data_IF_520362065494
#
_entry.id   IF_520362065494
#
_cell.length_a   1.000
_cell.length_b   1.000
_cell.length_c   1.000
_cell.angle_alpha   90.00
_cell.angle_beta   90.00
_cell.angle_gamma   90.00
#
_symmetry.space_group_name_H-M   'P 1'
#
loop_
_entity.id
_entity.type
_entity.pdbx_description
1 polymer ?
#
# COMPACT_ATOMS: atom_id res chain seq x y z
N UNK A 1 -2.63 10.36 16.83
CA UNK A 1 -3.60 9.54 15.77
C UNK A 1 -2.39 9.08 14.47
N UNK A 2 -1.91 7.92 14.48
CA UNK A 2 -1.75 8.02 12.86
C UNK A 2 -1.50 8.65 11.63
N UNK A 3 -3.26 8.69 11.17
CA UNK A 3 -4.04 9.81 10.58
C UNK A 3 -3.31 10.79 10.32
N UNK A 4 -3.39 11.79 11.34
CA UNK A 4 -2.82 13.05 11.58
C UNK A 4 -1.45 13.17 11.45
N UNK A 5 -0.66 12.08 12.35
CA UNK A 5 0.68 12.04 12.05
C UNK A 5 1.31 12.24 10.74
N UNK A 6 0.70 11.53 9.90
CA UNK A 6 1.04 11.43 8.49
C UNK A 6 0.31 12.62 7.79
N UNK A 7 -0.70 12.42 8.06
CA UNK A 7 -1.07 14.55 7.60
C UNK A 7 -0.13 15.47 7.65
N UNK A 8 0.40 15.61 8.83
CA UNK A 8 1.16 16.76 9.59
C UNK A 8 2.55 16.56 9.08
N UNK A 9 2.62 15.83 8.59
CA UNK A 9 4.38 15.49 8.20
C UNK A 9 4.77 15.19 7.15
N UNK A 10 3.94 14.34 6.22
CA UNK A 10 3.87 14.34 4.65
C UNK A 10 2.83 14.42 3.81
N UNK A 11 2.99 14.46 2.52
CA UNK A 11 2.14 14.63 1.29
C UNK A 11 1.91 13.38 0.74
N UNK A 12 0.57 13.04 0.76
CA UNK A 12 0.07 11.99 0.03
C UNK A 12 -0.20 12.08 -1.21
N UNK A 13 0.48 11.47 -2.20
CA UNK A 13 0.10 11.48 -3.98
C UNK A 13 0.30 9.60 -4.09
N UNK A 14 -0.52 9.87 -5.53
CA UNK A 14 -0.06 9.11 -6.34
C UNK A 14 0.76 8.57 -7.12
N UNK A 15 1.64 7.23 -6.57
CA UNK A 15 2.48 7.15 -7.43
C UNK A 15 2.65 7.44 -8.97
N UNK A 16 3.34 8.07 -9.13
CA UNK A 16 3.67 8.44 -10.95
C UNK A 16 5.28 8.64 -11.49
N UNK A 17 5.48 8.51 -12.62
CA UNK A 17 6.97 8.69 -13.09
C UNK A 17 7.85 9.93 -12.41
N UNK A 18 6.47 11.02 -12.95
CA UNK A 18 6.62 12.90 -12.73
C UNK A 18 6.94 12.72 -11.17
N UNK A 19 6.34 11.81 -9.78
CA UNK A 19 6.42 12.22 -8.63
C UNK A 19 7.68 11.82 -8.23
N UNK A 20 8.29 10.29 -9.39
CA UNK A 20 9.84 9.97 -8.98
C UNK A 20 10.78 10.52 -9.26
N UNK A 21 11.10 11.34 -10.04
CA UNK A 21 11.43 12.55 -10.77
C UNK A 21 11.59 13.56 -9.93
N UNK A 22 10.85 13.92 -9.74
CA UNK A 22 11.09 15.07 -8.62
C UNK A 22 11.29 14.50 -7.00
N UNK A 23 11.71 13.82 -6.54
CA UNK A 23 12.11 13.10 -5.53
C UNK A 23 13.99 12.97 -5.56
N UNK A 24 14.00 12.51 -4.58
CA UNK A 24 15.34 12.73 -4.30
C UNK A 24 15.73 10.90 -4.50
N UNK A 25 16.86 10.30 -4.59
CA UNK A 25 16.92 9.31 -4.63
C UNK A 25 16.61 8.42 -3.02
N UNK A 26 16.22 7.41 -3.28
CA UNK A 26 15.61 6.67 -2.01
C UNK A 26 15.81 5.07 -2.21
N UNK A 27 16.40 4.50 -0.73
CA UNK A 27 17.13 3.22 -0.36
C UNK A 27 15.92 2.43 0.16
N UNK A 28 15.71 0.96 -0.35
CA UNK A 28 15.37 0.61 0.92
C UNK A 28 16.49 -1.26 0.84
N UNK A 29 17.10 -0.80 1.90
CA UNK A 29 17.88 -1.92 2.07
C UNK A 29 17.83 -3.30 2.32
N UNK A 30 16.61 -3.21 3.16
CA UNK A 30 16.18 -4.35 4.20
C UNK A 30 15.49 -5.39 3.13
N UNK A 31 15.21 -5.07 1.56
CA UNK A 31 14.58 -5.49 0.89
C UNK A 31 14.90 -4.97 -0.43
N UNK A 32 15.84 -5.50 -1.64
CA UNK A 32 16.08 -4.94 -2.59
C UNK A 32 14.95 -4.88 -3.93
N UNK A 33 14.64 -5.99 -3.19
CA UNK A 33 12.95 -6.69 -4.89
C UNK A 33 11.79 -5.25 -4.51
N UNK A 34 11.74 -5.22 -3.34
CA UNK A 34 10.74 -3.89 -2.85
C UNK A 34 11.38 -2.58 -3.53
N UNK A 35 12.55 -2.26 -3.56
CA UNK A 35 13.69 -1.31 -4.04
C UNK A 35 13.33 -0.83 -4.79
N UNK A 36 13.51 -2.40 -5.78
CA UNK A 36 13.92 -2.23 -7.01
C UNK A 36 11.99 -2.33 -7.89
N UNK A 37 11.23 -2.63 -7.26
CA UNK A 37 9.69 -2.03 -7.73
C UNK A 37 9.26 -0.89 -7.67
N UNK A 38 9.42 -0.22 -6.54
CA UNK A 38 9.15 1.08 -6.68
C UNK A 38 10.16 1.89 -7.53
N UNK A 39 11.28 1.58 -7.98
CA UNK A 39 12.47 2.49 -8.34
C UNK A 39 11.70 2.79 -10.21
N UNK A 40 11.15 1.12 -10.77
CA UNK A 40 10.80 1.31 -11.97
C UNK A 40 10.15 0.14 -12.12
N UNK A 41 9.36 -0.96 -11.36
CA UNK A 41 8.87 -1.94 -12.05
C UNK A 41 7.21 -1.40 -11.64
N UNK A 42 6.75 -0.30 -10.41
CA UNK A 42 5.60 0.13 -10.37
C UNK A 42 5.14 0.80 -11.33
N UNK A 43 5.45 1.74 -12.35
CA UNK A 43 5.39 1.98 -13.80
C UNK A 43 4.47 1.12 -14.72
N UNK A 44 4.77 -0.25 -14.83
CA UNK A 44 4.01 -1.34 -15.79
C UNK A 44 3.05 -2.47 -15.06
N UNK A 45 3.26 -2.39 -13.97
CA UNK A 45 2.09 -2.28 -12.84
C UNK A 45 0.91 -1.42 -12.69
N UNK A 46 1.18 -0.08 -13.08
CA UNK A 46 0.07 0.94 -13.19
C UNK A 46 -0.46 0.81 -14.40
N UNK A 47 0.26 1.00 -15.44
CA UNK A 47 -0.28 0.36 -17.23
C UNK A 47 -0.71 -0.67 -17.16
N UNK A 48 -0.73 -1.59 -16.58
CA UNK A 48 -1.11 -2.74 -16.97
C UNK A 48 -2.48 -3.18 -16.02
N UNK A 49 -2.67 -1.66 -15.06
CA UNK A 49 -3.85 -1.93 -14.47
C UNK A 49 -3.83 -3.59 -13.24
N UNK A 50 -2.71 -3.62 -13.08
CA UNK A 50 -2.18 -5.22 -12.04
C UNK A 50 -2.38 -4.09 -10.63
N UNK A 51 -1.90 -3.09 -10.51
CA UNK A 51 -2.47 -2.50 -8.93
C UNK A 51 -1.88 -0.78 -9.26
N UNK A 52 -2.21 -0.07 -8.13
CA UNK A 52 -1.93 1.30 -7.97
C UNK A 52 -1.43 1.60 -7.41
N UNK A 53 -0.24 2.44 -7.52
CA UNK A 53 0.94 2.65 -6.17
C UNK A 53 0.42 4.01 -5.39
N UNK A 54 0.66 4.45 -4.71
CA UNK A 54 0.92 5.48 -3.09
C UNK A 54 2.15 6.02 -2.98
N UNK A 55 2.39 6.82 -2.33
CA UNK A 55 3.46 6.86 -1.55
C UNK A 55 3.20 8.50 -0.77
N UNK A 56 4.16 8.42 0.47
CA UNK A 56 4.13 9.83 1.22
C UNK A 56 5.57 10.40 0.75
N UNK A 57 5.73 11.65 0.79
CA UNK A 57 6.35 12.58 0.56
C UNK A 57 6.95 13.22 1.38
N UNK A 58 7.80 13.98 2.18
CA UNK A 58 8.34 15.07 3.16
C UNK A 58 7.97 16.19 2.42
N UNK A 59 8.18 17.42 3.13
CA UNK A 59 7.36 18.72 2.93
C UNK A 59 8.70 19.39 2.70
N UNK A 60 9.65 19.04 1.81
CA UNK A 60 10.40 19.94 1.30
C UNK A 60 10.49 20.61 0.39
N UNK A 61 11.35 21.13 -0.39
CA UNK A 61 11.45 21.73 -1.51
C UNK A 61 11.77 20.54 -2.82
N UNK A 62 12.57 19.77 -2.17
CA UNK A 62 12.83 18.53 -3.11
C UNK A 62 12.83 17.59 -2.25
N UNK A 63 11.26 17.29 -2.25
CA UNK A 63 10.94 16.10 -1.56
C UNK A 63 11.83 14.66 -1.12
N UNK A 64 11.97 13.83 -0.08
CA UNK A 64 11.79 12.56 -0.04
C UNK A 64 10.65 11.78 -0.17
N UNK A 65 10.90 10.48 -0.60
CA UNK A 65 9.90 9.35 -0.24
C UNK A 65 10.17 8.63 1.09
N UNK A 66 9.32 8.96 1.86
CA UNK A 66 9.64 8.26 3.08
C UNK A 66 8.86 6.65 3.31
N UNK A 67 7.59 6.56 2.58
CA UNK A 67 7.25 5.00 2.32
C UNK A 67 6.57 5.09 1.13
N UNK A 68 6.24 4.15 0.33
CA UNK A 68 5.24 3.93 -0.52
C UNK A 68 4.44 2.39 -0.54
N UNK A 69 3.50 2.04 -1.56
CA UNK A 69 2.43 1.00 -1.14
C UNK A 69 1.56 0.81 -2.43
N UNK A 70 1.47 -0.14 -3.02
CA UNK A 70 0.34 -0.64 -4.07
C UNK A 70 -0.84 -1.60 -3.23
N UNK A 71 -1.82 -0.92 -4.01
CA UNK A 71 -3.35 -1.10 -4.23
C UNK A 71 -3.82 -2.15 -5.04
N UNK A 72 -4.39 -3.29 -5.72
CA UNK A 72 -4.75 -4.01 -6.33
C UNK A 72 -6.16 -4.37 -5.47
N UNK A 73 -7.41 -4.47 -7.04
CA UNK A 73 -8.55 -5.37 -6.37
C UNK A 73 -8.40 -6.51 -6.45
N UNK A 74 -8.87 -7.49 -5.64
CA UNK A 74 -8.83 -8.95 -5.34
C UNK A 74 -10.16 -9.48 -5.05
N UNK A 75 -10.14 -10.64 -4.22
CA UNK A 75 -11.31 -11.53 -4.03
C UNK A 75 -11.03 -12.47 -3.06
N UNK A 76 -11.79 -12.65 -1.75
CA UNK A 76 -11.38 -13.34 -1.03
C UNK A 76 -12.61 -14.28 -1.36
N UNK A 77 -12.04 -15.82 -1.58
CA UNK A 77 -12.65 -16.69 -1.30
C UNK A 77 -13.29 -17.67 -0.25
N UNK A 78 -14.55 -17.24 0.05
CA UNK A 78 -14.77 -18.14 1.24
C UNK A 78 -15.05 -19.33 1.37
N UNK A 79 -15.69 -20.02 -0.08
CA UNK A 79 -15.93 -21.23 -0.39
C UNK A 79 -14.92 -22.42 -0.05
N UNK A 80 -13.42 -21.84 0.41
CA UNK A 80 -12.35 -22.39 0.37
C UNK A 80 -11.62 -22.16 1.90
N UNK A 81 -12.44 -21.78 3.01
CA UNK A 81 -12.54 -21.58 4.21
C UNK A 81 -13.46 -22.62 5.12
N UNK A 82 -12.70 -22.92 6.30
CA UNK A 82 -13.59 -23.78 6.98
C UNK A 82 -14.91 -22.67 7.48
N UNK A 83 -15.73 -23.71 7.83
CA UNK A 83 -17.42 -23.32 8.30
C UNK A 83 -17.20 -22.46 8.91
N UNK A 84 -16.21 -22.89 9.80
CA UNK A 84 -16.24 -21.59 11.22
C UNK A 84 -15.80 -20.33 10.97
N UNK A 85 -14.75 -19.91 9.82
CA UNK A 85 -14.53 -19.19 9.22
C UNK A 85 -15.12 -18.42 8.37
N UNK A 86 -15.52 -19.41 8.01
CA UNK A 86 -16.81 -18.93 6.33
C UNK A 86 -18.42 -17.92 7.02
N UNK A 87 -18.69 -18.50 8.48
CA UNK A 87 -19.62 -18.28 8.54
C UNK A 87 -19.46 -17.20 10.24
N UNK A 88 -18.57 -16.95 10.19
CA UNK A 88 -17.82 -15.35 10.93
C UNK A 88 -17.73 -14.15 9.74
N UNK A 89 -16.87 -14.58 8.59
CA UNK A 89 -16.89 -13.47 7.56
C UNK A 89 -18.70 -13.31 7.16
N UNK A 90 -19.64 -14.01 6.94
CA UNK A 90 -20.41 -13.71 6.55
C UNK A 90 -21.79 -13.50 7.56
N UNK A 91 -21.22 -13.37 8.46
CA UNK A 91 -22.49 -12.88 9.67
C UNK A 91 -22.39 -11.04 9.61
N UNK A 92 -21.22 -10.68 9.17
CA UNK A 92 -20.80 -9.39 9.02
C UNK A 92 -21.21 -8.65 7.95
N UNK A 93 -21.71 -9.21 6.46
CA UNK A 93 -22.01 -9.09 5.10
C UNK A 93 -23.08 -9.32 4.65
N UNK A 94 -23.54 -7.95 4.66
CA UNK A 94 -25.05 -8.16 4.09
C UNK A 94 -25.58 -8.89 2.87
N UNK A 95 -26.05 -10.31 2.84
CA UNK A 95 -26.86 -11.30 1.49
C UNK A 95 -25.58 -12.24 1.25
N UNK A 96 -24.77 -12.63 2.53
CA UNK A 96 -23.70 -13.17 2.04
C UNK A 96 -23.66 -14.89 2.01
N UNK A 97 -25.00 -15.06 2.05
CA UNK A 97 -25.32 -16.79 1.54
C UNK A 97 -25.84 -16.51 0.32
N UNK A 98 -25.66 -15.87 -0.52
CA UNK A 98 -25.72 -15.94 -1.79
C UNK A 98 -24.07 -15.32 -2.51
N UNK A 99 -23.22 -15.77 -1.76
CA UNK A 99 -21.16 -15.60 -2.24
C UNK A 99 -20.73 -16.32 -2.06
N UNK A 100 -19.61 -17.09 -2.86
CA UNK A 100 -18.73 -17.85 -2.38
C UNK A 100 -17.18 -16.72 -2.67
N UNK A 101 -17.51 -15.33 -2.79
CA UNK A 101 -16.49 -14.78 -3.16
C UNK A 101 -16.49 -13.11 -2.84
N UNK A 102 -15.55 -12.62 -2.25
CA UNK A 102 -16.15 -11.32 -1.54
C UNK A 102 -14.88 -10.13 -2.29
N UNK A 103 -15.05 -9.01 -3.18
CA UNK A 103 -14.66 -7.99 -3.51
C UNK A 103 -13.50 -7.56 -2.16
N UNK A 104 -12.44 -7.57 -2.48
CA UNK A 104 -11.38 -7.07 -1.43
C UNK A 104 -10.25 -6.18 -2.06
N UNK A 105 -9.04 -5.44 -0.76
CA UNK A 105 -8.37 -4.75 -1.86
C UNK A 105 -7.09 -5.30 -1.39
N UNK A 106 -6.38 -5.76 -1.97
CA UNK A 106 -4.94 -6.37 -1.54
C UNK A 106 -3.52 -5.31 -1.67
N UNK A 107 -3.24 -5.44 -0.56
CA UNK A 107 -1.69 -4.50 -0.29
C UNK A 107 -0.86 -5.43 -0.76
N UNK A 108 -0.51 -5.15 -2.28
CA UNK A 108 1.08 -5.83 -2.65
C UNK A 108 2.00 -5.91 -2.61
N UNK A 109 2.27 -4.33 -2.35
CA UNK A 109 3.86 -4.13 -1.61
C UNK A 109 3.71 -2.98 -0.75
N UNK A 110 4.23 -3.27 0.19
CA UNK A 110 4.69 -1.77 1.42
C UNK A 110 6.40 -1.56 1.47
N UNK A 111 7.18 -0.57 1.42
CA UNK A 111 7.98 -0.07 1.87
C UNK A 111 8.55 1.26 2.55
N UNK A 112 9.06 1.15 3.58
CA UNK A 112 9.41 2.54 3.89
C UNK A 112 10.80 2.41 3.93
N UNK A 113 11.19 3.72 3.39
CA UNK A 113 12.98 3.97 2.76
C UNK A 113 13.28 4.16 4.36
N UNK A 114 14.95 3.76 4.16
CA UNK A 114 15.48 3.71 4.94
C UNK A 114 16.08 5.11 5.44
N UNK A 115 16.16 5.91 5.40
CA UNK A 115 15.86 7.04 5.95
C UNK A 115 14.66 7.73 7.01
N UNK A 116 13.80 6.34 7.20
CA UNK A 116 12.63 6.60 8.51
C UNK A 116 11.95 5.61 8.79
N UNK A 117 12.92 4.69 8.95
CA UNK A 117 13.29 3.58 9.94
C UNK A 117 13.63 3.64 11.03
N UNK A 118 12.40 3.52 12.39
CA UNK A 118 12.46 3.48 13.41
C UNK A 118 11.78 4.51 14.03
N UNK A 119 10.58 4.99 13.06
CA UNK A 119 9.07 5.98 13.46
C UNK A 119 8.06 5.28 13.62
N UNK A 120 7.98 3.72 13.45
CA UNK A 120 6.71 2.90 12.93
C UNK A 120 6.14 3.63 12.03
N UNK A 121 6.60 3.88 11.09
CA UNK A 121 5.87 4.25 9.91
C UNK A 121 4.94 3.26 8.90
N UNK A 122 5.80 2.01 8.63
CA UNK A 122 4.69 0.83 8.50
C UNK A 122 3.52 0.85 9.25
N UNK A 123 3.52 0.96 10.31
CA UNK A 123 2.01 0.49 11.18
C UNK A 123 1.08 1.62 10.85
N UNK A 124 1.90 2.89 11.33
CA UNK A 124 0.92 4.21 10.55
C UNK A 124 0.41 4.26 9.36
N UNK A 125 1.34 3.73 8.39
CA UNK A 125 0.41 3.71 6.93
C UNK A 125 -0.92 2.23 6.90
N UNK A 126 -0.70 1.30 7.52
CA UNK A 126 -0.92 0.36 7.79
C UNK A 126 -2.44 0.60 8.17
N UNK A 127 -2.83 1.55 8.90
CA UNK A 127 -3.85 2.36 9.77
C UNK A 127 -4.80 3.14 8.94
N UNK A 128 -3.66 3.87 7.93
CA UNK A 128 -4.02 4.91 6.95
C UNK A 128 -5.07 4.09 5.81
N UNK A 129 -4.41 3.16 5.54
CA UNK A 129 -5.24 2.52 4.20
C UNK A 129 -6.46 1.66 5.04
#
# INVERSE_FOLDING_TARGET
MAISYLQDNFIFRVMTEEVVKKCKDYTCKKDADIEEFFKSEFKDYNRQLLGKSYCFLTREEVPRLACAFTLSNSSVRVDRLSNKKRNKINRDIPNSKRRSQYPAVLIGQLAVMDDFHGIDLGTKVMDFI
#
